data_IF_154607138361
#
_entry.id   IF_154607138361
#
_cell.length_a   1.000
_cell.length_b   1.000
_cell.length_c   1.000
_cell.angle_alpha   90.00
_cell.angle_beta   90.00
_cell.angle_gamma   90.00
#
_symmetry.space_group_name_H-M   'P 1'
#
loop_
_entity.id
_entity.type
_entity.pdbx_description
1 polymer ?
#
# COMPACT_ATOMS: atom_id res chain seq x y z
N UNK A 1 -4.73 -9.29 -10.28
CA UNK A 1 -6.10 -9.24 -10.41
C UNK A 1 -6.41 -8.88 -9.18
N UNK A 2 -6.92 -7.33 -9.47
CA UNK A 2 -7.36 -6.33 -8.03
C UNK A 2 -8.20 -6.94 -7.04
N UNK A 3 -7.82 -7.44 -5.73
CA UNK A 3 -9.14 -7.95 -4.81
C UNK A 3 -9.83 -6.01 -4.14
N UNK A 4 -10.97 -6.35 -4.57
CA UNK A 4 -11.63 -5.71 -3.87
C UNK A 4 -12.53 -5.98 -2.88
N UNK A 5 -12.66 -7.21 -2.31
CA UNK A 5 -13.08 -7.69 -1.32
C UNK A 5 -12.08 -6.87 0.34
N UNK A 6 -11.01 -6.23 0.17
CA UNK A 6 -9.67 -6.30 1.18
C UNK A 6 -10.68 -4.68 1.80
N UNK A 7 -10.44 -5.17 2.94
CA UNK A 7 -10.57 -3.75 4.52
C UNK A 7 -10.03 -2.76 4.11
N UNK A 8 -9.99 -2.32 2.79
CA UNK A 8 -9.41 -0.83 2.57
C UNK A 8 -9.47 0.64 2.71
N UNK A 9 -8.83 1.53 3.24
CA UNK A 9 -9.10 2.83 3.79
C UNK A 9 -8.31 3.70 2.97
N UNK A 10 -8.64 4.96 2.44
CA UNK A 10 -7.31 5.79 1.86
C UNK A 10 -7.07 6.69 3.43
N UNK A 11 -5.95 6.69 3.40
CA UNK A 11 -5.03 7.72 4.47
C UNK A 11 -4.19 8.57 3.62
N UNK A 12 -4.70 9.91 2.99
CA UNK A 12 -4.10 11.02 2.58
C UNK A 12 -3.47 10.61 0.67
N UNK A 13 -4.17 9.71 0.28
CA UNK A 13 -3.89 9.45 -1.00
C UNK A 13 -3.27 7.91 -1.15
N UNK A 14 -2.99 7.52 -0.27
CA UNK A 14 -2.93 5.90 0.11
C UNK A 14 -3.66 5.06 0.35
N UNK A 15 -3.75 3.92 0.00
CA UNK A 15 -4.69 2.69 0.01
C UNK A 15 -3.38 2.11 1.69
N UNK A 16 -4.66 2.09 2.32
CA UNK A 16 -3.91 0.96 3.50
C UNK A 16 -4.95 0.01 3.88
N UNK A 17 -4.51 -0.90 4.13
CA UNK A 17 -5.68 -2.20 4.93
C UNK A 17 -5.49 -2.19 6.51
N UNK A 18 -7.18 -2.39 6.84
CA UNK A 18 -7.01 -2.56 8.35
C UNK A 18 -6.91 -3.64 8.87
N UNK A 19 -5.31 -3.75 8.73
CA UNK A 19 -5.29 -5.51 9.60
C UNK A 19 -4.30 -5.74 10.17
N UNK A 20 -4.20 -6.83 10.97
CA UNK A 20 -3.15 -7.68 11.85
C UNK A 20 -2.28 -7.82 11.11
N UNK A 21 -1.03 -7.95 11.93
CA UNK A 21 0.03 -8.60 11.75
C UNK A 21 0.29 -9.85 11.41
N UNK A 22 -1.21 -10.66 12.37
CA UNK A 22 -0.80 -11.90 12.38
C UNK A 22 -1.53 -12.50 10.42
N UNK A 23 -2.88 -11.49 10.48
CA UNK A 23 -3.74 -11.50 9.07
C UNK A 23 -2.63 -11.65 8.04
N UNK A 24 -1.46 -10.33 7.96
CA UNK A 24 -0.78 -10.04 6.87
C UNK A 24 0.12 -11.59 6.85
N UNK A 25 0.57 -11.99 8.18
CA UNK A 25 1.44 -13.43 7.49
C UNK A 25 0.43 -14.00 7.21
N UNK A 26 -0.65 -14.52 7.82
CA UNK A 26 -0.91 -15.89 6.72
C UNK A 26 -1.75 -15.36 5.40
N UNK A 27 -2.53 -14.40 4.88
CA UNK A 27 -2.35 -13.75 3.53
C UNK A 27 -1.39 -14.18 2.84
N UNK A 28 0.05 -14.04 3.42
CA UNK A 28 1.60 -14.34 2.60
C UNK A 28 1.64 -15.85 2.69
N UNK A 29 1.29 -16.22 3.65
CA UNK A 29 1.56 -17.53 3.48
C UNK A 29 0.65 -18.20 2.45
N UNK A 30 -0.65 -17.76 2.65
CA UNK A 30 -1.53 -18.45 2.00
C UNK A 30 -1.01 -18.17 0.54
N UNK A 31 -0.98 -16.65 0.38
CA UNK A 31 -0.22 -16.59 -1.35
C UNK A 31 0.98 -17.20 -1.76
N UNK A 32 1.97 -17.49 -0.67
CA UNK A 32 3.13 -18.32 -1.19
C UNK A 32 2.74 -19.87 -1.52
N UNK A 33 1.70 -20.47 -0.76
CA UNK A 33 0.97 -21.87 -0.65
C UNK A 33 0.00 -22.29 -2.17
N UNK A 34 -0.79 -21.11 -2.36
CA UNK A 34 -1.50 -21.31 -3.75
C UNK A 34 -0.91 -20.50 -4.85
N UNK A 35 0.39 -20.14 -5.04
CA UNK A 35 1.16 -19.10 -5.79
C UNK A 35 0.65 -17.89 -6.15
N UNK A 36 -0.17 -17.73 -5.43
CA UNK A 36 -0.92 -16.66 -6.04
C UNK A 36 0.33 -15.16 -5.79
N UNK A 37 0.17 -14.19 -6.99
CA UNK A 37 0.83 -13.22 -6.62
C UNK A 37 0.51 -12.22 -5.77
N UNK A 38 1.26 -11.58 -4.61
CA UNK A 38 0.56 -10.60 -3.89
C UNK A 38 1.94 -9.77 -3.31
N UNK A 39 1.90 -8.45 -3.91
CA UNK A 39 2.61 -7.09 -4.19
C UNK A 39 2.35 -7.30 -2.36
N UNK A 40 3.23 -6.70 -1.81
CA UNK A 40 2.99 -5.85 -0.02
C UNK A 40 3.76 -4.96 -0.18
N UNK A 41 3.19 -3.81 0.29
CA UNK A 41 3.66 -2.01 0.51
C UNK A 41 3.14 -2.05 1.83
N UNK A 42 4.52 -1.43 2.50
CA UNK A 42 4.70 -0.71 3.65
C UNK A 42 4.48 0.80 3.97
N UNK A 43 3.50 1.34 3.81
CA UNK A 43 3.60 2.79 3.72
C UNK A 43 4.20 3.08 4.97
N UNK A 44 5.09 4.23 5.09
CA UNK A 44 5.42 5.13 6.43
C UNK A 44 5.20 6.17 5.88
N UNK A 45 5.63 7.63 7.00
CA UNK A 45 5.15 9.01 6.33
C UNK A 45 6.69 9.30 5.00
N UNK A 46 7.20 9.03 4.64
CA UNK A 46 8.68 9.12 3.72
C UNK A 46 7.63 8.69 2.34
N UNK A 47 6.83 7.77 2.84
CA UNK A 47 5.92 7.03 1.58
C UNK A 47 4.83 7.85 0.98
N UNK A 48 3.99 8.39 2.34
CA UNK A 48 2.82 9.36 2.09
C UNK A 48 3.48 10.59 1.60
N UNK A 49 4.59 11.88 2.25
CA UNK A 49 5.00 12.52 1.39
C UNK A 49 5.52 12.41 0.18
N UNK A 50 6.24 11.38 -0.16
CA UNK A 50 6.75 11.29 -1.71
C UNK A 50 5.20 10.50 -2.45
N UNK A 51 3.97 10.17 -2.18
CA UNK A 51 3.15 9.88 -2.91
C UNK A 51 2.34 11.23 -3.46
N UNK A 52 2.31 12.60 -2.06
CA UNK A 52 1.89 13.45 -2.53
C UNK A 52 2.49 14.18 -4.04
N UNK A 53 4.08 13.72 -3.86
CA UNK A 53 4.39 14.81 -5.00
C UNK A 53 5.17 13.82 -6.57
N UNK A 54 4.59 12.87 -6.26
CA UNK A 54 5.01 12.09 -7.62
C UNK A 54 3.57 11.10 -7.68
N UNK A 55 3.19 11.23 -8.55
CA UNK A 55 1.64 10.13 -9.15
C UNK A 55 2.32 9.07 -9.56
N UNK A 56 3.54 8.34 -10.09
CA UNK A 56 3.73 7.04 -10.42
C UNK A 56 4.19 6.20 -9.15
N UNK A 57 4.72 7.23 -7.94
CA UNK A 57 5.54 6.54 -6.69
C UNK A 57 3.90 6.42 -6.05
N UNK A 58 2.79 6.86 -6.27
CA UNK A 58 1.78 6.89 -5.29
C UNK A 58 0.85 5.84 -5.74
N UNK A 59 0.93 5.46 -7.22
CA UNK A 59 0.36 4.31 -8.22
C UNK A 59 0.88 3.08 -7.53
N UNK A 60 2.00 3.41 -7.47
CA UNK A 60 2.82 2.18 -7.02
C UNK A 60 2.42 1.57 -6.02
N UNK A 61 1.41 2.40 -4.65
CA UNK A 61 1.28 1.91 -3.50
C UNK A 61 -0.27 1.18 -3.50
N UNK A 62 -1.04 2.25 -4.49
CA UNK A 62 -2.37 1.96 -4.62
C UNK A 62 -2.48 0.38 -5.21
N UNK A 63 -1.65 0.04 -6.81
CA UNK A 63 -1.48 -0.86 -7.26
C UNK A 63 -0.89 -2.54 -6.45
N UNK A 64 -0.39 -2.05 -5.24
CA UNK A 64 -0.15 -3.22 -4.33
C UNK A 64 -1.74 -4.06 -3.57
N UNK A 65 -1.07 -5.22 -3.68
CA UNK A 65 -1.95 -6.44 -3.44
C UNK A 65 -2.48 -6.72 -1.62
N UNK A 66 -1.55 -5.79 -1.04
CA UNK A 66 -1.92 -5.23 -0.05
C UNK A 66 -0.87 -4.51 0.87
N UNK A 67 -1.56 -3.27 1.61
CA UNK A 67 -1.16 -2.08 2.07
C UNK A 67 -0.83 -1.99 3.47
N UNK A 68 0.15 -2.31 4.02
CA UNK A 68 0.00 -2.23 5.76
C UNK A 68 0.55 -0.06 6.74
N UNK A 69 0.37 -0.47 7.21
CA UNK A 69 0.25 1.13 7.97
C UNK A 69 1.53 0.61 9.10
N UNK A 70 3.29 1.31 8.37
CA UNK A 70 4.15 1.24 9.24
C UNK A 70 4.38 1.69 9.98
N UNK A 71 4.17 3.50 9.44
CA UNK A 71 4.76 4.26 10.61
C UNK A 71 3.83 5.05 11.46
N UNK A 72 3.94 5.53 12.81
CA UNK A 72 3.39 5.54 13.80
C UNK A 72 2.91 6.86 13.12
N UNK A 73 3.41 7.55 12.61
CA UNK A 73 2.36 9.39 12.13
C UNK A 73 1.21 9.01 11.09
N UNK A 74 0.95 7.57 10.52
CA UNK A 74 0.22 6.79 9.78
C UNK A 74 -0.75 6.87 10.66
N UNK A 75 -0.58 6.27 11.73
CA UNK A 75 -1.57 5.15 12.57
C UNK A 75 -2.23 6.60 13.43
N UNK A 76 -1.31 7.82 14.02
CA UNK A 76 -2.41 8.79 14.31
C UNK A 76 -3.19 9.72 13.43
N UNK A 77 -2.97 9.55 12.19
CA UNK A 77 -3.81 10.18 11.10
C UNK A 77 -4.77 9.34 10.77
N UNK A 78 -4.61 8.28 10.87
CA UNK A 78 -5.82 7.27 10.83
C UNK A 78 -6.26 7.25 12.29
N UNK A 79 -6.39 7.54 13.31
CA UNK A 79 -7.20 7.62 14.54
C UNK A 79 -7.49 8.73 14.28
N UNK A 80 -7.04 10.09 14.05
CA UNK A 80 -7.84 11.35 13.91
C UNK A 80 -9.08 11.19 13.01
N UNK A 81 -9.09 10.39 11.89
CA UNK A 81 -9.70 10.23 10.62
C UNK A 81 -10.86 9.56 11.10
N UNK A 82 -10.85 8.87 12.22
CA UNK A 82 -11.52 7.49 12.53
C UNK A 82 -11.16 6.38 11.53
N UNK A 83 -10.33 6.17 10.86
CA UNK A 83 -9.75 4.68 10.39
C UNK A 83 -9.53 3.51 11.34
N UNK A 84 -10.26 2.52 11.40
CA UNK A 84 -10.15 1.76 12.43
C UNK A 84 -8.83 0.64 11.69
N UNK A 85 -7.87 1.47 11.65
CA UNK A 85 -6.32 0.18 11.79
C UNK A 85 -6.26 -0.44 13.27
N UNK A 86 -6.44 -1.84 12.75
CA UNK A 86 -5.84 -2.31 14.44
C UNK A 86 -5.06 -2.67 14.89
N UNK A 87 -3.66 -2.25 14.11
CA UNK A 87 -2.74 -2.38 15.01
C UNK A 87 -1.27 -1.23 13.27
N UNK A 88 -0.08 -1.03 14.30
CA UNK A 88 1.01 -0.50 13.29
C UNK A 88 1.65 -2.03 13.01
N UNK A 89 1.52 -1.91 11.49
CA UNK A 89 2.37 -3.60 11.18
C UNK A 89 3.27 -3.42 10.47
N UNK A 90 4.71 -3.12 11.05
CA UNK A 90 5.74 -3.06 10.03
C UNK A 90 6.42 -4.22 9.15
N UNK A 91 7.09 -3.55 8.12
CA UNK A 91 7.29 -4.82 7.20
C UNK A 91 8.24 -5.63 8.09
N UNK A 92 9.32 -4.99 8.61
CA UNK A 92 10.33 -5.79 9.18
C UNK A 92 9.91 -7.00 10.39
N UNK A 93 8.68 -6.70 11.44
CA UNK A 93 7.98 -6.97 12.22
C UNK A 93 7.26 -8.50 11.25
N UNK A 94 7.14 -8.41 10.46
CA UNK A 94 6.19 -9.35 9.15
C UNK A 94 7.36 -10.47 8.87
N UNK A 95 8.29 -9.93 8.21
CA UNK A 95 9.43 -10.37 7.89
C UNK A 95 9.85 -11.20 9.33
N UNK A 96 9.87 -11.07 10.44
CA UNK A 96 10.78 -11.46 11.77
C UNK A 96 9.78 -12.92 11.33
N UNK A 97 8.47 -12.45 11.76
CA UNK A 97 7.11 -13.14 11.71
C UNK A 97 7.04 -14.49 11.18
N UNK A 98 7.63 -14.01 9.48
CA UNK A 98 7.49 -15.53 8.91
C UNK A 98 9.23 -16.11 9.15
N UNK A 99 9.64 -15.48 9.20
CA UNK A 99 11.23 -16.30 10.00
C UNK A 99 11.07 -16.93 10.95
N UNK A 100 10.31 -16.95 11.94
CA UNK A 100 9.78 -17.50 13.50
C UNK A 100 8.32 -18.33 13.32
N UNK A 101 7.70 -17.97 12.34
CA UNK A 101 6.68 -19.13 11.88
C UNK A 101 6.87 -20.35 11.11
N UNK A 102 5.60 -21.32 11.26
CA UNK A 102 6.10 -22.51 10.75
C UNK A 102 5.91 -22.76 9.09
N UNK A 103 6.39 -23.64 8.94
CA UNK A 103 6.65 -23.96 7.01
C UNK A 103 7.88 -23.09 6.65
N UNK A 104 8.33 -23.47 5.86
CA UNK A 104 9.86 -23.16 5.06
C UNK A 104 9.40 -22.74 3.78
N UNK A 105 9.40 -21.00 4.22
CA UNK A 105 9.68 -20.01 2.56
C UNK A 105 10.72 -20.00 2.25
N UNK A 106 11.55 -20.08 1.09
CA UNK A 106 12.10 -19.50 0.10
C UNK A 106 12.43 -18.02 0.06
N UNK A 107 13.52 -17.37 0.54
CA UNK A 107 13.35 -15.45 -0.09
C UNK A 107 14.64 -15.19 -0.99
N UNK A 108 14.81 -14.27 -1.85
CA UNK A 108 15.85 -13.78 -2.39
C UNK A 108 15.76 -12.70 -2.26
N UNK A 109 16.79 -12.00 -1.70
CA UNK A 109 17.25 -10.42 -1.70
C UNK A 109 17.48 -9.58 -2.71
N UNK A 110 17.08 -8.77 -3.03
CA UNK A 110 17.78 -7.32 -4.25
C UNK A 110 17.94 -6.73 -3.83
N UNK A 111 19.11 -5.89 -4.14
CA UNK A 111 19.77 -4.65 -3.61
C UNK A 111 20.24 -4.53 -2.31
N UNK A 112 20.26 -3.58 -1.30
CA UNK A 112 21.29 -3.18 -0.33
C UNK A 112 22.48 -2.79 -0.60
N UNK A 113 23.07 -2.00 0.38
CA UNK A 113 24.66 -2.06 0.43
C UNK A 113 25.48 -2.93 -0.02
N UNK A 114 26.31 -2.69 -0.68
CA UNK A 114 27.71 -3.94 -1.11
C UNK A 114 27.60 -4.66 0.29
N UNK A 115 27.76 -5.96 -0.25
CA UNK A 115 27.75 -7.32 0.82
C UNK A 115 26.58 -7.31 2.25
N UNK A 116 25.61 -6.40 1.64
CA UNK A 116 24.36 -6.23 2.99
C UNK A 116 23.49 -7.60 2.80
N UNK A 117 23.25 -7.61 1.53
CA UNK A 117 22.27 -9.00 1.14
C UNK A 117 22.87 -10.23 1.26
N UNK A 118 24.60 -10.68 0.60
CA UNK A 118 25.09 -11.84 0.93
C UNK A 118 25.40 -11.96 2.98
N UNK A 119 25.51 -10.73 3.32
CA UNK A 119 25.74 -11.22 5.12
C UNK A 119 24.18 -11.55 5.48
N UNK A 120 22.91 -10.84 5.03
CA UNK A 120 21.83 -11.11 5.26
C UNK A 120 20.94 -12.74 4.96
N UNK A 121 22.21 -13.48 3.59
CA UNK A 121 21.83 -14.80 3.22
C UNK A 121 22.46 -15.25 4.13
N UNK A 122 24.06 -15.37 4.63
CA UNK A 122 24.23 -16.12 5.57
C UNK A 122 23.63 -15.85 6.61
N UNK A 123 23.37 -14.93 7.25
CA UNK A 123 22.87 -15.10 8.55
C UNK A 123 21.39 -16.17 8.91
N UNK A 124 20.77 -15.60 7.76
CA UNK A 124 19.26 -15.73 7.63
C UNK A 124 19.42 -17.62 7.27
N UNK A 125 20.23 -18.50 6.82
CA UNK A 125 21.02 -19.72 6.95
C UNK A 125 21.27 -20.57 8.00
N UNK A 126 21.94 -19.39 8.99
CA UNK A 126 22.95 -19.90 10.19
C UNK A 126 21.68 -20.78 11.10
N UNK A 127 20.41 -20.16 10.57
CA UNK A 127 19.77 -20.65 11.84
C UNK A 127 18.49 -21.72 10.84
N UNK A 128 17.79 -22.91 11.77
CA UNK A 128 16.92 -23.11 11.52
C UNK A 128 15.47 -22.09 11.47
N UNK A 129 14.88 -21.76 10.87
CA UNK A 129 13.84 -20.67 10.44
C UNK A 129 13.03 -21.02 9.24
N UNK A 130 11.82 -20.60 9.37
CA UNK A 130 10.73 -20.42 8.73
C UNK A 130 11.19 -19.72 7.18
N UNK A 131 11.77 -18.98 7.09
CA UNK A 131 12.70 -18.56 5.98
C UNK A 131 14.15 -18.91 5.34
N UNK A 132 14.43 -19.63 4.44
CA UNK A 132 15.28 -19.54 4.05
C UNK A 132 15.97 -18.33 2.53
N UNK A 133 17.29 -18.02 2.27
CA UNK A 133 18.18 -17.81 1.28
C UNK A 133 18.48 -18.72 0.44
N UNK A 134 17.87 -18.23 -0.86
CA UNK A 134 18.14 -19.06 -1.65
C UNK A 134 18.93 -18.49 -3.07
N UNK A 135 19.10 -17.04 -2.64
CA UNK A 135 19.39 -16.21 -3.53
C UNK A 135 19.54 -15.09 -3.10
N UNK A 136 20.71 -13.84 -3.55
CA UNK A 136 20.85 -12.71 -3.65
C UNK A 136 21.47 -11.73 -4.78
N UNK A 137 21.25 -10.39 -5.06
CA UNK A 137 21.88 -10.10 -5.65
C UNK A 137 22.22 -8.57 -5.29
N UNK A 138 23.40 -8.06 -5.74
CA UNK A 138 23.37 -6.32 -5.55
C UNK A 138 23.60 -5.95 -6.74
N UNK A 139 22.53 -4.92 -7.55
CA UNK A 139 22.47 -4.97 -8.65
C UNK A 139 23.21 -3.56 -9.31
N UNK A 140 24.00 -2.83 -8.16
CA UNK A 140 24.58 -2.04 -8.32
C UNK A 140 23.88 -0.69 -8.34
N UNK A 141 24.49 0.76 -8.40
CA UNK A 141 23.76 1.71 -8.96
C UNK A 141 23.63 2.33 -10.24
N UNK A 142 22.08 2.61 -10.24
CA UNK A 142 21.87 2.94 -11.62
C UNK A 142 20.26 3.26 -12.15
N UNK A 143 19.62 2.92 -12.81
CA UNK A 143 18.56 3.12 -13.46
C UNK A 143 17.50 2.09 -12.97
N UNK A 144 16.44 2.22 -13.58
CA UNK A 144 15.51 1.67 -13.21
C UNK A 144 15.81 0.13 -14.15
N UNK A 145 15.65 0.35 -15.42
CA UNK A 145 16.37 -0.42 -16.79
C UNK A 145 17.24 -1.24 -17.13
N UNK A 146 18.67 -0.58 -16.13
CA UNK A 146 19.80 -1.15 -15.88
C UNK A 146 19.58 -2.21 -14.81
N UNK A 147 18.92 -2.22 -13.62
CA UNK A 147 18.66 -3.03 -12.86
C UNK A 147 17.35 -4.09 -13.14
N UNK A 148 16.85 -4.11 -14.19
CA UNK A 148 15.84 -4.97 -15.39
C UNK A 148 16.52 -6.10 -15.89
N UNK A 149 17.50 -6.38 -16.15
CA UNK A 149 17.77 -6.84 -17.22
C UNK A 149 17.17 -8.51 -17.16
N UNK A 150 17.35 -9.23 -18.71
CA UNK A 150 16.79 -10.29 -18.91
C UNK A 150 17.55 -11.33 -17.84
N UNK A 151 18.86 -11.05 -17.82
CA UNK A 151 19.94 -11.97 -16.92
C UNK A 151 19.31 -11.73 -15.40
N UNK A 152 19.10 -10.51 -15.05
CA UNK A 152 18.67 -10.58 -13.77
C UNK A 152 17.29 -11.25 -13.18
N UNK A 153 15.99 -10.88 -13.80
CA UNK A 153 14.73 -11.14 -13.83
C UNK A 153 15.24 -12.73 -13.73
N UNK A 154 15.91 -13.95 -14.72
CA UNK A 154 15.96 -15.13 -14.82
C UNK A 154 16.81 -15.83 -13.59
N UNK A 155 18.26 -14.69 -13.15
CA UNK A 155 18.51 -15.28 -12.00
C UNK A 155 17.42 -15.65 -10.77
N UNK A 156 16.54 -14.32 -10.94
CA UNK A 156 15.65 -14.62 -9.58
C UNK A 156 14.59 -15.80 -9.74
N UNK A 157 14.12 -15.51 -10.96
CA UNK A 157 13.42 -16.84 -10.95
C UNK A 157 13.93 -18.18 -11.16
N UNK A 158 15.12 -18.44 -11.60
CA UNK A 158 15.71 -19.56 -11.74
C UNK A 158 16.33 -19.77 -9.81
N UNK A 159 15.94 -19.52 -8.96
CA UNK A 159 16.29 -19.27 -7.50
C UNK A 159 15.48 -20.25 -6.98
N UNK A 160 13.93 -20.12 -7.82
CA UNK A 160 13.02 -20.85 -7.07
C UNK A 160 12.24 -20.03 -5.63
N UNK A 161 12.54 -18.79 -5.80
CA UNK A 161 12.25 -18.01 -4.24
C UNK A 161 10.57 -17.83 -4.37
N UNK A 162 10.24 -17.92 -3.06
CA UNK A 162 8.82 -17.51 -2.86
C UNK A 162 8.38 -16.13 -2.29
N UNK A 163 9.50 -15.90 -2.33
CA UNK A 163 9.77 -14.02 -1.63
C UNK A 163 11.22 -13.36 -2.10
N UNK A 164 10.55 -12.03 -2.72
CA UNK A 164 11.72 -11.25 -3.90
C UNK A 164 11.31 -9.91 -2.24
N UNK A 165 12.27 -9.90 -1.65
CA UNK A 165 12.86 -8.67 -0.93
C UNK A 165 13.34 -7.63 -1.58
N UNK A 166 12.84 -6.78 -1.69
CA UNK A 166 13.49 -5.85 -2.65
C UNK A 166 14.35 -4.21 -1.58
N UNK A 167 15.06 -4.09 -1.45
CA UNK A 167 15.83 -3.06 -0.49
C UNK A 167 16.51 -2.26 -1.61
N UNK A 168 16.02 -1.48 -1.87
CA UNK A 168 15.96 -0.25 -2.34
C UNK A 168 15.95 1.22 -2.14
N UNK A 169 16.27 2.41 -2.11
CA UNK A 169 15.04 3.37 -2.44
C UNK A 169 14.10 3.33 -2.12
N UNK A 170 13.02 3.81 -1.40
CA UNK A 170 11.37 3.53 -1.10
C UNK A 170 11.16 3.74 -2.98
N UNK A 171 11.00 5.02 -3.27
CA UNK A 171 10.55 5.11 -4.79
C UNK A 171 10.74 4.18 -6.05
N UNK A 172 12.67 4.16 -5.93
CA UNK A 172 13.14 3.06 -6.52
C UNK A 172 12.97 1.57 -6.67
N UNK A 173 12.60 1.38 -5.43
CA UNK A 173 11.99 -0.15 -5.44
C UNK A 173 10.73 -0.29 -5.74
N UNK A 174 9.69 0.69 -5.02
CA UNK A 174 8.23 0.55 -5.69
C UNK A 174 8.34 0.62 -7.53
N UNK A 175 8.96 1.33 -7.91
CA UNK A 175 9.29 1.61 -9.34
C UNK A 175 9.86 0.39 -10.01
N UNK A 176 11.15 -0.61 -9.38
CA UNK A 176 11.25 -1.51 -9.98
C UNK A 176 10.32 -2.89 -9.73
N UNK A 177 9.88 -2.79 -8.81
CA UNK A 177 8.61 -3.66 -8.60
C UNK A 177 7.26 -3.31 -9.73
N UNK A 178 7.17 -2.18 -10.05
CA UNK A 178 5.61 -2.36 -10.84
C UNK A 178 6.73 -2.77 -12.22
N UNK A 179 7.74 -2.29 -12.82
CA UNK A 179 8.11 -2.40 -13.96
C UNK A 179 8.56 -3.75 -14.10
N UNK A 180 8.83 -4.78 -12.92
CA UNK A 180 8.65 -6.27 -13.22
C UNK A 180 8.45 -7.21 -12.59
N UNK A 181 6.84 -7.02 -11.78
CA UNK A 181 6.35 -7.64 -10.93
C UNK A 181 5.40 -8.78 -11.78
N UNK A 182 5.39 -8.68 -13.24
CA UNK A 182 4.78 -9.23 -13.94
C UNK A 182 5.89 -10.67 -14.35
N UNK A 183 6.75 -10.32 -14.92
CA UNK A 183 7.92 -10.84 -15.12
C UNK A 183 8.83 -12.06 -13.82
N UNK A 184 8.34 -11.62 -13.03
CA UNK A 184 8.82 -12.22 -11.56
C UNK A 184 7.54 -13.43 -11.33
N UNK A 185 8.54 -14.55 -11.11
CA UNK A 185 7.53 -15.96 -10.23
C UNK A 185 7.47 -15.97 -9.40
N UNK A 186 8.41 -15.56 -8.43
CA UNK A 186 7.80 -15.69 -6.91
C UNK A 186 6.45 -14.92 -6.72
N UNK A 187 5.53 -15.51 -6.17
CA UNK A 187 3.95 -14.91 -5.80
C UNK A 187 4.35 -13.81 -4.75
N UNK A 188 5.65 -13.94 -3.88
CA UNK A 188 5.69 -12.53 -2.96
C UNK A 188 6.65 -11.81 -3.53
N UNK A 189 6.33 -10.95 -3.46
CA UNK A 189 7.33 -9.29 -3.43
C UNK A 189 6.67 -8.47 -2.72
N UNK A 190 8.22 -7.46 -2.15
CA UNK A 190 8.17 -6.46 -1.07
C UNK A 190 8.93 -5.48 -1.30
N UNK A 191 8.73 -4.55 -1.24
CA UNK A 191 10.05 -3.17 -0.84
C UNK A 191 10.16 -3.14 0.64
N UNK A 192 11.14 -3.94 0.70
CA UNK A 192 11.54 -4.11 2.41
C UNK A 192 13.10 -3.54 3.15
N UNK A 193 12.97 -1.73 2.71
CA UNK A 193 14.45 -1.47 2.38
C UNK A 193 15.50 -1.86 3.94
N UNK A 194 15.05 -1.23 5.14
CA UNK A 194 15.68 -1.99 6.02
C UNK A 194 15.60 -3.26 6.78
N UNK A 195 15.11 -3.80 6.00
CA UNK A 195 14.98 -5.22 6.66
C UNK A 195 16.47 -6.02 6.28
N UNK A 196 16.66 -5.74 5.05
CA UNK A 196 18.44 -6.46 4.90
C UNK A 196 19.09 -5.93 5.47
N UNK A 197 19.60 -4.75 6.04
CA UNK A 197 20.48 -4.04 7.08
C UNK A 197 20.05 -4.87 8.31
N UNK A 198 18.57 -5.26 8.75
CA UNK A 198 18.66 -5.72 9.80
C UNK A 198 18.60 -7.30 10.04
N UNK A 199 18.81 -7.90 8.77
CA UNK A 199 18.96 -9.35 8.51
C UNK A 199 20.50 -9.72 8.42
N UNK A 200 21.00 -8.36 7.83
CA UNK A 200 22.85 -8.14 7.81
C UNK A 200 23.15 -8.10 9.06
N UNK A 201 22.40 -7.44 10.18
CA UNK A 201 22.34 -7.16 11.71
C UNK A 201 23.43 -5.69 11.53
N UNK A 202 23.40 -5.05 10.38
CA UNK A 202 24.50 -3.88 10.44
C UNK A 202 23.64 -2.57 11.28
N UNK A 203 22.51 -3.01 11.53
CA UNK A 203 21.18 -1.98 12.28
C UNK A 203 21.14 -2.64 13.45
N UNK A 204 20.92 -1.92 14.54
CA UNK A 204 20.19 -2.29 15.67
C UNK A 204 19.11 -1.29 15.59
N UNK A 205 18.04 -2.26 15.67
CA UNK A 205 16.20 -2.03 16.21
C UNK A 205 16.58 -1.16 17.39
N UNK A 206 15.05 -0.39 17.78
CA UNK A 206 15.03 0.47 18.52
C UNK A 206 14.29 -0.28 19.41
N UNK A 207 14.61 -0.35 21.02
CA UNK A 207 13.89 -0.81 21.81
C UNK A 207 12.47 -1.00 22.05
N UNK A 208 12.04 -1.73 22.43
CA UNK A 208 10.13 -2.11 22.33
C UNK A 208 9.48 -0.48 22.56
N UNK A 209 9.80 -0.26 23.79
CA UNK A 209 9.41 0.51 24.37
C UNK A 209 9.03 2.27 23.16
N UNK A 210 10.29 2.27 22.45
CA UNK A 210 10.30 3.59 21.46
C UNK A 210 9.42 2.95 20.08
N UNK A 211 9.59 1.84 19.91
CA UNK A 211 9.10 1.25 19.09
C UNK A 211 7.51 1.39 19.53
N UNK A 212 6.79 1.06 20.63
CA UNK A 212 5.39 1.38 20.82
C UNK A 212 5.11 2.63 21.15
N UNK A 213 5.94 3.94 21.46
CA UNK A 213 5.49 5.21 21.64
C UNK A 213 5.96 6.05 20.59
N UNK A 214 6.36 5.44 19.50
CA UNK A 214 6.90 6.10 18.13
C UNK A 214 8.12 6.61 17.95
N UNK A 215 9.15 6.72 19.21
CA UNK A 215 10.13 6.90 19.40
C UNK A 215 11.37 6.63 18.20
N UNK A 216 10.83 5.28 17.52
CA UNK A 216 12.27 4.60 16.39
C UNK A 216 12.56 5.67 15.58
N UNK A 217 12.05 6.86 15.01
CA UNK A 217 12.67 7.85 14.13
C UNK A 217 13.97 8.15 14.69
N UNK A 218 13.78 8.51 16.42
CA UNK A 218 15.04 9.29 17.03
C UNK A 218 15.62 8.73 17.17
N UNK A 219 15.65 7.14 17.41
CA UNK A 219 16.77 5.99 17.65
C UNK A 219 17.13 5.94 16.33
N UNK A 220 16.44 6.14 15.52
CA UNK A 220 17.07 5.95 14.01
C UNK A 220 17.90 7.33 13.46
N UNK A 221 17.70 8.31 13.76
CA UNK A 221 18.49 9.51 13.71
C UNK A 221 19.71 9.31 14.69
N UNK A 222 19.87 8.57 15.91
CA UNK A 222 20.89 7.96 16.83
C UNK A 222 21.71 7.06 15.81
N UNK A 223 21.91 6.64 15.16
CA UNK A 223 22.17 5.21 14.36
C UNK A 223 22.38 5.69 13.16
N UNK A 224 21.77 6.55 12.13
CA UNK A 224 21.68 6.68 11.20
C UNK A 224 21.55 8.21 11.15
N UNK A 225 22.86 9.49 11.56
CA UNK A 225 22.85 10.50 11.67
C UNK A 225 22.06 11.56 10.18
N UNK A 226 22.48 10.94 9.12
CA UNK A 226 22.24 11.80 7.88
C UNK A 226 20.55 11.62 7.66
N UNK A 227 19.94 10.98 8.35
CA UNK A 227 18.44 10.93 8.33
C UNK A 227 17.83 12.03 9.00
N UNK A 228 18.34 13.02 9.80
CA UNK A 228 18.10 13.97 10.36
C UNK A 228 16.91 15.07 9.39
N UNK A 229 17.84 15.60 8.41
CA UNK A 229 17.26 16.51 7.39
C UNK A 229 16.48 16.30 6.54
N UNK A 230 15.91 14.74 6.35
CA UNK A 230 14.90 14.06 5.81
C UNK A 230 13.80 14.19 7.00
N UNK A 231 13.84 14.24 8.44
CA UNK A 231 12.80 13.53 9.13
C UNK A 231 12.44 15.17 9.78
N UNK A 232 13.43 16.69 9.52
CA UNK A 232 12.41 17.65 9.26
C UNK A 232 11.56 17.57 8.50
N UNK A 233 11.79 17.52 7.40
CA UNK A 233 11.13 17.72 6.30
C UNK A 233 10.29 17.49 6.09
N UNK A 234 10.28 16.44 6.20
CA UNK A 234 8.71 15.17 6.37
C UNK A 234 7.74 15.41 7.51
N UNK A 235 8.50 15.62 8.42
CA UNK A 235 7.78 16.17 9.85
C UNK A 235 6.83 17.57 9.75
N UNK A 236 7.72 18.25 8.79
CA UNK A 236 7.06 19.90 8.59
C UNK A 236 5.73 19.66 7.80
N UNK A 237 6.00 18.85 6.63
CA UNK A 237 4.84 18.59 5.69
C UNK A 237 3.94 17.80 6.35
N UNK A 238 4.49 16.93 7.53
CA UNK A 238 3.03 16.25 8.26
C UNK A 238 2.63 17.40 9.18
N UNK A 239 2.89 18.30 9.07
CA UNK A 239 2.17 19.13 10.26
C UNK A 239 1.48 19.90 9.23
N UNK A 240 1.53 19.85 8.11
CA UNK A 240 1.31 21.24 6.90
C UNK A 240 -0.48 20.38 6.78
N UNK A 241 0.04 18.75 6.44
CA UNK A 241 -0.99 18.29 5.78
C UNK A 241 -2.36 18.30 6.99
N UNK A 242 -1.51 17.70 8.18
CA UNK A 242 -2.51 17.65 9.40
C UNK A 242 -3.27 19.32 9.75
N UNK A 243 -3.00 20.19 9.44
CA UNK A 243 -4.06 21.29 9.58
C UNK A 243 -4.70 21.59 8.56
N UNK A 244 -4.08 21.02 7.41
CA UNK A 244 -4.94 21.56 6.01
C UNK A 244 -5.43 20.59 5.32
N UNK A 245 -5.76 19.32 6.04
CA UNK A 245 -6.27 18.30 5.48
C UNK A 245 -6.72 17.19 6.33
N UNK A 246 -6.47 17.05 7.44
CA UNK A 246 -6.29 15.66 8.06
C UNK A 246 -7.27 16.01 9.25
N UNK A 247 -6.97 17.19 9.91
CA UNK A 247 -8.26 17.38 11.29
C UNK A 247 -9.48 18.35 10.21
N UNK A 248 -9.00 19.05 9.28
CA UNK A 248 -10.60 19.03 8.70
C UNK A 248 -11.48 18.25 8.18
N UNK A 249 -10.71 17.35 7.71
CA UNK A 249 -11.26 16.00 7.25
C UNK A 249 -12.24 15.65 8.61
N UNK A 250 -11.30 15.32 9.62
CA UNK A 250 -11.72 14.41 10.95
C UNK A 250 -13.01 15.07 11.03
N UNK A 251 -12.92 16.54 11.28
CA UNK A 251 -14.10 17.30 11.81
C UNK A 251 -15.02 17.27 11.27
N UNK A 252 -15.14 17.31 9.82
CA UNK A 252 -16.05 17.07 8.97
C UNK A 252 -17.18 15.57 8.99
N UNK A 253 -15.96 14.54 8.95
CA UNK A 253 -16.35 13.36 8.85
C UNK A 253 -17.42 13.04 9.96
N UNK A 254 -16.81 13.64 11.32
CA UNK A 254 -17.56 13.44 12.45
C UNK A 254 -19.13 13.80 12.50
N UNK A 255 -19.03 15.42 12.38
CA UNK A 255 -19.98 16.21 11.99
C UNK A 255 -21.34 15.90 11.06
N UNK A 256 -20.64 14.93 10.20
CA UNK A 256 -21.85 14.65 8.91
C UNK A 256 -22.00 13.24 9.27
N UNK A 257 -21.68 12.36 10.02
CA UNK A 257 -22.11 10.95 9.69
C UNK A 257 -23.47 10.61 9.67
N UNK A 258 -23.34 9.13 8.69
CA UNK A 258 -24.56 9.21 7.98
C UNK A 258 -25.84 8.57 9.48
N UNK A 259 -26.76 8.30 9.21
CA UNK A 259 -27.82 7.81 10.12
C UNK A 259 -27.87 6.18 9.76
N UNK A 260 -27.91 5.09 10.35
CA UNK A 260 -28.07 3.76 9.75
C UNK A 260 -29.54 3.90 8.70
N UNK A 261 -30.06 4.03 8.81
CA UNK A 261 -31.09 4.76 8.07
C UNK A 261 -30.79 4.56 6.40
N UNK A 262 -30.12 6.18 6.57
CA UNK A 262 -29.64 6.58 5.27
C UNK A 262 -28.30 5.68 4.42
N UNK A 263 -27.31 4.88 5.50
CA UNK A 263 -26.84 3.62 5.02
C UNK A 263 -27.12 2.84 3.95
N UNK A 264 -28.33 2.13 4.83
CA UNK A 264 -29.62 0.98 4.36
C UNK A 264 -30.03 1.64 2.77
N UNK A 265 -30.20 2.43 2.71
CA UNK A 265 -31.22 2.91 1.60
C UNK A 265 -30.05 3.37 0.72
N UNK A 266 -28.73 3.31 0.43
CA UNK A 266 -27.74 3.28 -0.24
C UNK A 266 -27.97 2.30 -1.29
N UNK A 267 -28.05 2.60 -2.38
CA UNK A 267 -28.02 1.71 -3.84
C UNK A 267 -26.81 2.09 -4.69
N UNK A 268 -26.65 0.82 -5.41
CA UNK A 268 -25.42 0.93 -6.35
C UNK A 268 -26.51 0.29 -7.77
N UNK A 269 -26.85 1.44 -9.08
CA UNK A 269 -27.43 0.95 -10.11
C UNK A 269 -25.54 0.93 -11.09
N UNK A 270 -25.65 -0.27 -12.01
CA UNK A 270 -24.51 -0.57 -13.03
C UNK A 270 -25.29 -0.86 -14.12
N UNK A 271 -25.55 0.25 -15.02
CA UNK A 271 -25.90 -0.10 -16.37
C UNK A 271 -24.66 -0.13 -17.35
N UNK A 272 -25.69 -0.36 -18.92
CA UNK A 272 -24.63 -0.57 -19.79
C UNK A 272 -25.23 1.08 -20.86
N UNK A 273 -24.10 1.77 -21.49
CA UNK A 273 -24.66 3.12 -21.84
C UNK A 273 -23.62 3.37 -22.70
N UNK A 274 -23.83 3.39 -24.36
CA UNK A 274 -22.99 3.13 -25.84
C UNK A 274 -21.76 2.28 -25.90
N UNK A 275 -22.05 1.59 -25.00
CA UNK A 275 -20.69 0.33 -25.16
C UNK A 275 -19.78 0.52 -23.83
N UNK A 276 -20.07 1.92 -22.86
CA UNK A 276 -19.72 1.45 -21.39
C UNK A 276 -19.89 1.24 -20.17
N UNK A 277 -19.71 0.44 -18.94
CA UNK A 277 -20.09 0.45 -18.03
C UNK A 277 -20.32 1.67 -17.01
N UNK A 278 -21.89 2.46 -16.81
CA UNK A 278 -22.37 3.10 -15.91
C UNK A 278 -22.43 2.97 -14.84
N UNK A 279 -21.54 2.85 -13.82
CA UNK A 279 -21.86 3.09 -12.34
C UNK A 279 -22.65 4.30 -11.34
N UNK A 280 -23.60 4.49 -10.77
CA UNK A 280 -24.15 5.20 -10.25
C UNK A 280 -24.37 4.68 -8.91
N UNK A 281 -23.51 4.78 -8.34
CA UNK A 281 -23.71 4.95 -6.56
C UNK A 281 -24.58 5.87 -5.85
N UNK A 282 -25.96 5.71 -5.54
CA UNK A 282 -26.73 6.27 -4.60
C UNK A 282 -26.63 6.17 -3.12
N UNK A 283 -27.33 7.89 -2.22
CA UNK A 283 -27.23 7.55 -0.49
C UNK A 283 -25.49 8.01 -0.24
N UNK A 284 -25.55 7.49 1.05
CA UNK A 284 -24.57 7.50 1.96
C UNK A 284 -23.55 6.32 2.15
N UNK A 285 -22.48 6.07 1.75
CA UNK A 285 -21.38 5.21 1.80
C UNK A 285 -20.92 5.07 2.79
N UNK A 286 -20.00 4.07 3.44
CA UNK A 286 -19.23 3.59 4.91
C UNK A 286 -19.03 2.51 4.66
N UNK A 287 -17.95 2.09 5.43
CA UNK A 287 -17.44 0.94 5.48
C UNK A 287 -18.62 -0.61 5.83
N UNK A 288 -19.56 -0.03 6.75
CA UNK A 288 -20.74 -0.73 6.71
C UNK A 288 -21.70 -0.85 5.74
N UNK A 289 -21.46 -0.62 4.51
CA UNK A 289 -22.74 -0.79 3.34
C UNK A 289 -21.98 -1.03 1.77
N UNK A 290 -20.29 -1.23 1.63
CA UNK A 290 -20.19 -1.21 0.71
C UNK A 290 -20.19 -2.51 -0.07
N UNK A 291 -20.56 -3.67 0.46
CA UNK A 291 -20.85 -4.85 -0.24
C UNK A 291 -21.59 -4.74 -2.06
N UNK A 292 -22.08 -4.20 -2.37
CA UNK A 292 -22.66 -4.12 -3.57
C UNK A 292 -21.72 -3.30 -4.14
N UNK A 293 -21.50 -2.00 -4.10
CA UNK A 293 -20.14 -1.44 -4.70
C UNK A 293 -18.83 -2.15 -5.28
N UNK A 294 -18.46 -3.11 -3.87
CA UNK A 294 -17.59 -3.99 -4.36
C UNK A 294 -17.89 -4.94 -5.21
N UNK A 295 -19.04 -5.56 -4.81
CA UNK A 295 -19.47 -6.44 -6.36
C UNK A 295 -19.61 -5.97 -7.69
N UNK A 296 -19.65 -4.23 -7.92
CA UNK A 296 -20.10 -4.04 -9.19
C UNK A 296 -18.66 -3.55 -9.52
N UNK A 297 -17.46 -3.01 -9.27
CA UNK A 297 -16.24 -2.78 -8.87
C UNK A 297 -15.60 -4.48 -9.78
N UNK A 298 -15.74 -5.35 -9.03
CA UNK A 298 -14.88 -5.98 -9.16
C UNK A 298 -15.70 -7.23 -10.72
N UNK A 299 -17.24 -6.61 -11.00
CA UNK A 299 -17.68 -6.96 -12.33
C UNK A 299 -16.93 -5.77 -13.16
N UNK A 300 -16.74 -4.65 -13.01
CA UNK A 300 -15.99 -3.66 -13.86
C UNK A 300 -14.89 -3.95 -14.20
N UNK A 301 -13.82 -4.54 -13.38
CA UNK A 301 -12.68 -4.78 -13.93
C UNK A 301 -12.13 -6.18 -14.52
N UNK A 302 -13.17 -6.79 -14.13
CA UNK A 302 -13.27 -8.15 -15.32
C UNK A 302 -13.99 -7.81 -16.52
N UNK A 303 -14.99 -7.21 -16.72
CA UNK A 303 -15.75 -6.99 -18.14
C UNK A 303 -15.03 -6.38 -19.56
N UNK A 304 -14.05 -5.45 -19.01
CA UNK A 304 -13.30 -5.35 -20.20
C UNK A 304 -13.40 -4.13 -20.68
N UNK A 305 -14.76 -3.50 -20.44
CA UNK A 305 -15.34 -2.30 -21.57
C UNK A 305 -14.85 -0.94 -20.62
N UNK A 306 -14.97 0.07 -20.99
CA UNK A 306 -14.62 1.78 -20.20
C UNK A 306 -15.51 1.72 -19.35
N UNK A 307 -14.95 2.19 -18.17
CA UNK A 307 -15.99 2.31 -16.76
C UNK A 307 -16.13 3.77 -16.84
N UNK A 308 -17.66 4.40 -16.30
CA UNK A 308 -17.60 5.81 -15.83
C UNK A 308 -18.34 5.58 -14.63
N UNK A 309 -18.26 5.98 -13.83
CA UNK A 309 -18.31 6.59 -12.22
C UNK A 309 -18.91 7.15 -11.92
N UNK A 310 -20.26 7.61 -11.87
CA UNK A 310 -20.75 9.14 -11.56
C UNK A 310 -21.06 8.84 -10.23
N UNK A 311 -20.34 9.97 -9.66
CA UNK A 311 -20.81 10.34 -7.92
C UNK A 311 -21.49 11.06 -8.04
N UNK A 312 -22.77 12.28 -8.60
CA UNK A 312 -23.42 13.11 -8.54
C UNK A 312 -24.44 12.45 -7.14
N UNK A 313 -24.87 11.06 -7.22
CA UNK A 313 -26.22 10.96 -6.57
C UNK A 313 -25.42 10.47 -4.67
N UNK A 314 -24.11 10.38 -5.24
CA UNK A 314 -23.80 10.14 -3.65
C UNK A 314 -23.47 11.16 -2.22
N UNK A 315 -24.20 11.09 -1.35
CA UNK A 315 -24.15 11.75 -0.17
C UNK A 315 -23.95 12.28 0.57
N UNK A 316 -22.46 11.05 1.06
CA UNK A 316 -21.59 10.72 2.02
C UNK A 316 -20.57 9.97 1.51
N UNK A 317 -19.01 9.96 1.86
CA UNK A 317 -18.44 9.00 1.55
C UNK A 317 -17.05 9.12 2.88
N UNK A 318 -17.06 8.04 3.61
CA UNK A 318 -15.67 7.75 4.33
C UNK A 318 -14.60 7.68 3.78
N UNK A 319 -13.36 7.03 4.86
CA UNK A 319 -12.07 6.62 4.33
C UNK A 319 -12.01 5.55 3.29
N UNK A 320 -13.25 4.23 3.66
CA UNK A 320 -13.36 3.10 3.05
C UNK A 320 -14.04 3.14 1.31
N UNK A 321 -15.16 4.09 1.76
CA UNK A 321 -15.41 4.32 -0.14
C UNK A 321 -14.41 5.04 -0.86
N UNK A 322 -13.40 5.92 -0.02
CA UNK A 322 -12.15 6.65 -0.92
C UNK A 322 -11.39 5.69 -1.07
N UNK A 323 -11.18 4.70 -0.21
CA UNK A 323 -9.94 3.40 -0.30
C UNK A 323 -10.45 2.50 -1.24
N UNK A 324 -11.75 2.50 -1.93
CA UNK A 324 -12.16 1.31 -2.78
C UNK A 324 -12.22 1.67 -3.78
N UNK A 325 -12.46 3.39 -4.21
CA UNK A 325 -12.55 4.22 -5.15
C UNK A 325 -10.93 4.32 -6.11
N UNK A 326 -9.98 4.01 -4.76
CA UNK A 326 -8.63 4.32 -5.12
C UNK A 326 -8.10 2.65 -5.88
N UNK A 327 -8.87 1.71 -5.17
CA UNK A 327 -8.35 0.55 -5.88
C UNK A 327 -8.91 0.32 -7.34
N UNK A 328 -10.24 0.70 -7.74
CA UNK A 328 -10.80 0.64 -8.83
C UNK A 328 -10.15 1.56 -9.50
N UNK A 329 -9.56 2.99 -9.05
CA UNK A 329 -8.57 4.02 -9.91
C UNK A 329 -7.37 2.67 -10.74
N UNK A 330 -6.78 1.99 -9.14
CA UNK A 330 -5.22 1.59 -10.00
C UNK A 330 -5.93 0.27 -10.95
N UNK A 331 -6.93 -0.42 -10.62
CA UNK A 331 -7.23 -1.37 -11.50
C UNK A 331 -7.49 -0.76 -13.19
N UNK A 332 -7.84 0.38 -13.34
CA UNK A 332 -8.50 0.38 -14.61
C UNK A 332 -7.91 1.79 -15.51
N UNK A 333 -7.13 2.57 -14.36
CA UNK A 333 -6.91 3.51 -15.27
C UNK A 333 -5.46 3.57 -15.83
N UNK A 334 -4.77 2.34 -15.84
CA UNK A 334 -3.34 2.28 -16.51
C UNK A 334 -3.84 1.61 -18.09
N UNK A 335 -5.33 1.03 -17.79
CA UNK A 335 -5.86 0.97 -19.51
C UNK A 335 -6.81 2.15 -20.08
N UNK A 336 -6.94 3.13 -19.14
CA UNK A 336 -7.77 4.38 -19.71
C UNK A 336 -9.05 4.15 -19.72
N UNK A 337 -9.28 3.33 -18.88
CA UNK A 337 -10.67 2.86 -19.04
C UNK A 337 -11.50 3.14 -18.05
N UNK A 338 -11.17 4.32 -16.75
CA UNK A 338 -11.79 4.88 -16.06
C UNK A 338 -11.98 6.31 -15.80
N UNK A 339 -13.27 6.66 -16.33
CA UNK A 339 -14.20 8.01 -16.03
C UNK A 339 -14.27 8.06 -14.65
N UNK A 340 -13.92 9.34 -13.75
CA UNK A 340 -14.84 9.15 -12.47
C UNK A 340 -15.75 10.95 -13.17
N UNK A 341 -16.67 10.95 -12.85
CA UNK A 341 -17.59 12.44 -13.10
C UNK A 341 -18.23 12.52 -12.03
N UNK A 342 -18.63 14.31 -12.29
CA UNK A 342 -20.17 14.85 -11.53
C UNK A 342 -19.91 14.60 -9.81
N UNK A 343 -18.71 14.49 -9.21
CA UNK A 343 -19.03 14.10 -7.50
C UNK A 343 -19.22 15.35 -6.88
N UNK A 344 -20.91 15.22 -6.11
CA UNK A 344 -21.52 16.12 -5.18
C UNK A 344 -20.44 16.82 -4.35
N UNK A 345 -20.95 17.59 -4.20
CA UNK A 345 -20.51 18.62 -3.24
C UNK A 345 -19.28 18.04 -1.68
N UNK A 346 -20.28 17.35 -0.94
CA UNK A 346 -19.76 16.66 -0.27
C UNK A 346 -18.67 15.74 -0.42
N UNK A 347 -18.53 15.26 -1.57
CA UNK A 347 -17.39 14.36 -1.71
C UNK A 347 -16.96 14.70 -2.59
N UNK A 348 -16.65 15.63 -3.64
CA UNK A 348 -15.41 16.35 -3.70
C UNK A 348 -14.61 17.11 -2.51
N UNK A 349 -15.43 17.33 -1.75
CA UNK A 349 -15.01 18.08 -0.34
C UNK A 349 -13.76 16.97 0.32
N UNK A 350 -14.44 15.84 0.42
CA UNK A 350 -14.00 14.51 1.21
C UNK A 350 -12.76 13.85 0.19
N UNK A 351 -12.75 14.25 -0.89
CA UNK A 351 -11.36 13.93 -1.82
C UNK A 351 -10.69 14.33 -1.40
N UNK A 352 -10.70 16.09 -1.51
CA UNK A 352 -9.52 16.69 -1.40
C UNK A 352 -8.99 16.89 -0.32
N UNK A 353 -9.60 16.66 1.06
CA UNK A 353 -9.42 16.35 2.32
C UNK A 353 -8.88 15.33 2.58
N UNK A 354 -8.69 13.95 1.55
CA UNK A 354 -8.34 12.80 1.84
C UNK A 354 -7.08 12.86 0.75
N UNK A 355 -6.72 14.08 0.02
CA UNK A 355 -5.98 13.86 -1.56
C UNK A 355 -5.67 12.98 -2.39
N UNK A 356 -7.21 12.84 -2.21
CA UNK A 356 -7.79 11.93 -3.52
C UNK A 356 -7.85 12.38 -4.51
N UNK A 357 -8.18 13.46 -4.62
CA UNK A 357 -8.60 14.77 -6.00
C UNK A 357 -8.16 14.10 -7.48
N UNK A 358 -7.00 13.60 -7.30
CA UNK A 358 -6.46 13.56 -8.30
C UNK A 358 -7.05 12.49 -9.50
N UNK A 359 -8.03 11.40 -8.64
CA UNK A 359 -9.07 10.59 -9.32
C UNK A 359 -9.99 11.30 -10.19
N UNK A 360 -10.40 12.37 -10.36
CA UNK A 360 -11.08 13.19 -11.26
C UNK A 360 -10.69 13.63 -11.90
N UNK A 361 -9.04 13.88 -12.08
CA UNK A 361 -8.45 14.68 -13.42
C UNK A 361 -8.52 13.64 -14.65
N UNK A 362 -8.88 12.39 -14.69
CA UNK A 362 -8.76 11.69 -16.04
C UNK A 362 -10.29 11.49 -16.67
N UNK A 363 -10.92 12.81 -16.26
CA UNK A 363 -12.20 12.76 -17.21
C UNK A 363 -11.66 12.95 -18.38
N UNK A 364 -11.35 12.24 -19.60
CA UNK A 364 -11.75 12.19 -21.25
C UNK A 364 -12.93 12.40 -21.72
#
# INVERSE_FOLDING_TARGET
MTDFTRDVHCLCGLTVDAVTQEEVVARLRQAAASRTRCFLSTPNLSFLVGSLEDAAFRRSVINSDLSTADGMPLVWIARLMGVPLKERVTGSNVFEALRQGPGRLSVYFFGGPPGAAEQASRRLNQAAAGLVCVGHDFPGFGSIEDMSSDGIIDRINASGADFVVVALGAKKGQAWIERNRDRIRAPLVSHLGAVVNFAAGTVRRAPRWMQCCGLEWLWRIREEPSLWRRYWIDGGRLIGLLWRRVLPAAWYLRRHRPSAVALAEASVGCVEEHGRMVIRPLGAWSAANLLPLRQCFAAAALDGRPVRLDLGGVSFADSAFVGLLLLLHGALAECGRLAVTNPSYPVRRILGYACADFVLEHTA
#
